data_IF_651807305905
#
_entry.id   IF_651807305905
#
_cell.length_a   1.000
_cell.length_b   1.000
_cell.length_c   1.000
_cell.angle_alpha   90.00
_cell.angle_beta   90.00
_cell.angle_gamma   90.00
#
_symmetry.space_group_name_H-M   'P 1'
#
loop_
_entity.id
_entity.type
_entity.pdbx_description
1 polymer ?
#
# COMPACT_ATOMS: atom_id res chain seq x y z
N UNK A 1 22.65 8.49 20.22
CA UNK A 1 21.73 7.39 20.51
C UNK A 1 20.50 7.36 21.33
N UNK A 2 19.69 8.77 20.98
CA UNK A 2 17.70 8.53 22.27
C UNK A 2 16.96 9.17 21.12
N UNK A 3 17.00 9.29 19.40
CA UNK A 3 16.11 9.84 18.75
C UNK A 3 15.67 8.59 17.74
N UNK A 4 16.22 7.64 17.66
CA UNK A 4 15.52 6.50 16.39
C UNK A 4 15.12 5.31 17.05
N UNK A 5 14.12 5.14 18.90
CA UNK A 5 13.56 4.67 19.41
C UNK A 5 11.83 4.94 19.07
N UNK A 6 11.88 6.35 18.99
CA UNK A 6 10.68 6.71 18.92
C UNK A 6 9.36 6.21 18.10
N UNK A 7 10.13 5.96 16.75
CA UNK A 7 9.67 5.89 15.16
C UNK A 7 9.37 4.51 15.06
N UNK A 8 10.00 3.43 15.64
CA UNK A 8 9.28 2.13 15.65
C UNK A 8 8.07 1.52 16.66
N UNK A 9 7.64 2.67 17.51
CA UNK A 9 6.25 2.51 18.41
C UNK A 9 5.26 2.97 17.59
N UNK A 10 4.91 3.67 16.50
CA UNK A 10 3.94 3.86 15.74
C UNK A 10 3.51 3.10 14.71
N UNK A 11 4.39 1.84 14.40
CA UNK A 11 4.05 0.95 13.36
C UNK A 11 3.57 -0.51 14.16
N UNK A 12 3.29 -0.79 15.14
CA UNK A 12 2.96 -2.11 16.20
C UNK A 12 1.28 -1.76 16.10
N UNK A 13 0.64 -1.25 15.86
CA UNK A 13 -0.76 -0.79 15.94
C UNK A 13 -1.72 -1.21 14.92
N UNK A 14 -1.23 -1.66 13.89
CA UNK A 14 -2.44 -1.96 12.86
C UNK A 14 -2.26 -3.58 12.13
N UNK A 15 -2.31 -4.10 13.36
CA UNK A 15 -2.46 -5.32 13.23
C UNK A 15 -4.19 -5.63 13.77
N UNK A 16 -5.24 -4.70 13.88
CA UNK A 16 -6.61 -5.10 14.33
C UNK A 16 -7.73 -3.85 13.07
N UNK A 17 -7.48 -4.66 12.14
CA UNK A 17 -8.39 -4.74 11.13
C UNK A 17 -8.63 -5.19 9.82
N UNK A 18 -8.57 -6.57 10.22
CA UNK A 18 -9.22 -7.76 9.18
C UNK A 18 -9.12 -8.99 9.51
N UNK A 19 -10.85 -8.84 11.24
CA UNK A 19 -11.25 -9.71 11.57
C UNK A 19 -12.80 -9.21 11.76
N UNK A 20 -13.43 -8.62 11.03
CA UNK A 20 -14.45 -7.88 11.15
C UNK A 20 -15.21 -7.52 9.67
N UNK A 21 -15.05 -8.09 8.94
CA UNK A 21 -15.43 -8.61 7.65
C UNK A 21 -16.23 -10.06 7.65
N UNK A 22 -17.04 -10.65 8.82
CA UNK A 22 -17.36 -11.87 8.84
C UNK A 22 -19.01 -11.65 9.31
N UNK A 23 -19.79 -10.73 8.95
CA UNK A 23 -20.46 -10.89 9.37
C UNK A 23 -21.69 -9.86 8.26
N UNK A 24 -21.68 -9.61 7.41
CA UNK A 24 -22.36 -9.41 6.84
C UNK A 24 -23.35 -11.07 6.20
N UNK A 25 -23.76 -10.80 6.80
CA UNK A 25 -25.23 -12.03 6.48
C UNK A 25 -26.16 -11.24 5.74
N UNK A 26 -25.93 -10.83 4.33
CA UNK A 26 -26.63 -10.58 3.57
C UNK A 26 -28.50 -11.65 3.89
N UNK A 27 -28.92 -11.32 4.59
CA UNK A 27 -30.09 -12.45 4.57
C UNK A 27 -30.86 -11.63 3.23
N UNK A 28 -30.53 -11.68 2.45
CA UNK A 28 -32.09 -11.32 1.51
C UNK A 28 -33.27 -11.88 2.30
N UNK A 29 -33.80 -11.18 2.38
CA UNK A 29 -35.11 -12.19 3.13
C UNK A 29 -35.86 -12.39 1.76
N UNK A 30 -35.89 -13.76 1.98
CA UNK A 30 -36.61 -14.64 1.13
C UNK A 30 -38.30 -14.33 0.81
N UNK A 31 -38.31 -12.89 0.14
CA UNK A 31 -39.98 -12.48 0.10
C UNK A 31 -40.72 -13.73 -0.69
N UNK A 32 -40.97 -14.77 -0.12
CA UNK A 32 -42.05 -15.58 -0.25
C UNK A 32 -43.28 -14.83 -0.28
N UNK A 33 -43.48 -13.91 -1.60
CA UNK A 33 -44.39 -13.38 -2.13
C UNK A 33 -45.28 -14.32 -2.90
N UNK A 34 -45.86 -15.88 -1.85
CA UNK A 34 -46.83 -16.45 -1.90
C UNK A 34 -48.60 -15.64 -1.78
N UNK A 35 -48.67 -14.43 -1.37
CA UNK A 35 -49.91 -13.74 -1.12
C UNK A 35 -50.71 -13.51 -2.32
N UNK A 36 -49.97 -13.17 -3.62
CA UNK A 36 -50.50 -12.81 -4.79
C UNK A 36 -51.80 -13.76 -5.57
N UNK A 37 -51.06 -14.95 -5.08
CA UNK A 37 -52.20 -16.10 -5.93
C UNK A 37 -53.36 -16.20 -5.70
N UNK A 38 -54.04 -15.76 -4.43
CA UNK A 38 -55.43 -15.89 -4.04
C UNK A 38 -56.29 -14.58 -4.18
N UNK A 39 -55.80 -13.55 -4.44
CA UNK A 39 -56.74 -12.26 -4.54
C UNK A 39 -57.62 -11.84 -6.16
N UNK A 40 -57.01 -13.04 -7.11
CA UNK A 40 -57.04 -12.65 -8.57
C UNK A 40 -58.62 -13.46 -9.04
N UNK A 41 -58.54 -14.58 -8.53
CA UNK A 41 -59.38 -15.54 -9.19
C UNK A 41 -60.89 -15.12 -8.35
N UNK A 42 -61.23 -14.59 -7.27
CA UNK A 42 -62.08 -14.49 -6.56
C UNK A 42 -63.03 -13.35 -7.73
N UNK A 43 -61.95 -11.83 -7.83
CA UNK A 43 -62.51 -10.81 -8.60
C UNK A 43 -63.80 -10.55 -10.03
N UNK A 44 -63.24 -11.61 -10.97
CA UNK A 44 -63.55 -11.94 -12.10
C UNK A 44 -65.27 -12.37 -12.22
N UNK A 45 -65.42 -13.57 -11.25
CA UNK A 45 -66.59 -14.36 -11.00
C UNK A 45 -67.30 -13.87 -9.89
N UNK A 46 -66.86 -12.56 -8.77
CA UNK A 46 -67.28 -12.21 -8.11
C UNK A 46 -68.20 -11.01 -9.30
N UNK A 47 -67.55 -10.05 -9.78
CA UNK A 47 -67.79 -8.96 -10.43
C UNK A 47 -68.96 -9.40 -11.68
N UNK A 48 -68.99 -10.52 -12.43
CA UNK A 48 -70.13 -11.42 -12.79
C UNK A 48 -71.16 -11.51 -12.11
N UNK A 49 -71.18 -11.84 -10.67
CA UNK A 49 -72.30 -11.99 -9.85
C UNK A 49 -73.09 -10.93 -9.83
N UNK A 50 -71.89 -9.78 -9.25
CA UNK A 50 -72.47 -8.61 -8.95
C UNK A 50 -73.57 -8.08 -9.55
N UNK A 51 -73.40 -8.39 -11.07
CA UNK A 51 -74.52 -7.30 -12.28
C UNK A 51 -75.59 -8.88 -13.14
N UNK A 52 -75.49 -9.41 -12.05
CA UNK A 52 -76.71 -10.77 -12.47
C UNK A 52 -77.51 -10.00 -12.29
N UNK A 53 -78.74 -9.07 -13.11
CA UNK A 53 -80.02 -8.52 -13.29
C UNK A 53 -81.01 -10.00 -13.74
N UNK A 54 -82.12 -9.86 -13.36
CA UNK A 54 -83.07 -11.32 -13.33
C UNK A 54 -83.96 -9.76 -13.70
N UNK A 55 -84.08 -10.29 -15.01
CA UNK A 55 -84.98 -9.44 -15.90
C UNK A 55 -86.58 -9.88 -15.96
N UNK A 56 -86.83 -11.01 -15.39
CA UNK A 56 -88.19 -11.45 -14.95
C UNK A 56 -88.76 -10.46 -13.79
N UNK A 57 -87.97 -10.87 -12.42
CA UNK A 57 -88.06 -10.25 -11.15
C UNK A 57 -88.38 -8.64 -11.60
N UNK A 58 -87.30 -8.23 -12.41
CA UNK A 58 -87.49 -6.88 -12.16
C UNK A 58 -88.90 -6.32 -13.41
N UNK A 59 -89.13 -6.95 -14.52
CA UNK A 59 -90.40 -6.62 -15.32
C UNK A 59 -91.51 -6.95 -13.94
N UNK A 60 -91.78 -8.10 -13.79
CA UNK A 60 -92.96 -8.18 -12.50
C UNK A 60 -92.83 -7.18 -11.36
N UNK A 61 -91.49 -6.98 -10.92
CA UNK A 61 -91.45 -6.01 -10.30
C UNK A 61 -92.41 -4.39 -10.59
N UNK A 62 -91.86 -4.19 -12.16
CA UNK A 62 -92.45 -3.36 -12.59
C UNK A 62 -93.81 -2.99 -12.68
N UNK A 63 -94.16 -4.15 -13.30
CA UNK A 63 -95.85 -4.36 -13.61
C UNK A 63 -96.40 -4.20 -12.15
N UNK A 64 -96.07 -4.69 -11.09
CA UNK A 64 -97.11 -4.50 -9.86
C UNK A 64 -96.72 -3.48 -9.11
N UNK A 65 -96.34 -2.46 -10.05
CA UNK A 65 -96.13 -0.62 -9.36
C UNK A 65 -96.76 -0.17 -10.67
N UNK A 66 -97.84 -0.74 -11.17
CA UNK A 66 -98.37 -0.10 -12.20
C UNK A 66 -98.07 0.12 -13.81
N UNK A 67 -96.88 -0.19 -13.87
CA UNK A 67 -95.96 0.01 -15.43
C UNK A 67 -96.97 -0.77 -16.41
N UNK A 68 -97.34 -0.34 -17.14
CA UNK A 68 -97.54 -1.51 -18.53
C UNK A 68 -96.56 -2.13 -19.14
N UNK A 69 -96.90 -3.52 -19.79
CA UNK A 69 -95.92 -4.15 -19.46
C UNK A 69 -94.65 -4.67 -20.42
N UNK A 70 -95.42 -3.29 -21.69
CA UNK A 70 -94.39 -3.42 -23.07
C UNK A 70 -93.32 -2.50 -22.80
N UNK A 71 -94.03 -1.39 -21.16
CA UNK A 71 -93.23 -0.09 -20.89
C UNK A 71 -92.02 -1.07 -19.87
N UNK A 72 -92.62 -1.98 -19.21
CA UNK A 72 -91.93 -2.27 -18.06
C UNK A 72 -90.36 -2.94 -18.83
N UNK A 73 -90.67 -4.32 -19.91
CA UNK A 73 -89.72 -4.63 -20.70
C UNK A 73 -88.74 -3.69 -21.52
N UNK A 74 -89.04 -2.56 -22.06
CA UNK A 74 -88.54 -1.53 -22.79
C UNK A 74 -87.38 -1.00 -21.69
N UNK A 75 -88.02 -0.85 -20.47
CA UNK A 75 -87.12 0.38 -19.37
C UNK A 75 -86.42 -1.14 -18.87
N UNK A 76 -86.31 -2.80 -18.64
CA UNK A 76 -85.35 -3.45 -18.33
C UNK A 76 -84.38 -3.95 -19.24
N UNK A 77 -85.04 -3.98 -20.94
CA UNK A 77 -83.45 -4.12 -21.93
C UNK A 77 -82.90 -2.58 -21.83
N UNK A 78 -83.08 -1.54 -21.56
CA UNK A 78 -82.00 -0.06 -21.55
C UNK A 78 -81.55 -0.71 -20.06
N UNK A 79 -82.04 -1.09 -18.91
CA UNK A 79 -81.08 -1.37 -17.80
C UNK A 79 -80.03 -2.00 -17.84
N UNK A 80 -80.34 -3.42 -18.53
CA UNK A 80 -79.53 -4.38 -18.69
C UNK A 80 -78.04 -3.91 -19.75
N UNK A 81 -78.70 -3.13 -20.93
CA UNK A 81 -77.72 -2.89 -21.57
C UNK A 81 -77.01 -1.56 -21.23
N UNK A 82 -77.03 -1.02 -20.21
CA UNK A 82 -76.59 0.02 -19.58
C UNK A 82 -75.68 -0.94 -18.54
N UNK A 83 -75.92 -1.90 -17.79
CA UNK A 83 -75.28 -2.39 -16.95
C UNK A 83 -74.34 -3.27 -17.79
N UNK A 84 -74.66 -3.90 -19.00
CA UNK A 84 -74.12 -4.82 -20.21
C UNK A 84 -72.52 -4.31 -20.25
N UNK A 85 -72.86 -2.61 -20.73
CA UNK A 85 -71.45 -2.09 -21.25
C UNK A 85 -70.56 -1.29 -19.91
N UNK A 86 -71.26 -0.94 -19.17
CA UNK A 86 -70.60 -0.89 -17.79
C UNK A 86 -69.65 -1.88 -17.32
N UNK A 87 -70.07 -3.05 -17.33
CA UNK A 87 -69.48 -4.20 -17.08
C UNK A 87 -68.31 -4.02 -17.87
N UNK A 88 -68.52 -4.35 -19.30
CA UNK A 88 -67.37 -4.38 -20.12
C UNK A 88 -66.25 -3.10 -19.80
N UNK A 89 -66.68 -1.68 -19.61
CA UNK A 89 -65.92 -1.06 -19.64
C UNK A 89 -64.91 -1.14 -18.19
N UNK A 90 -65.47 -1.49 -17.08
CA UNK A 90 -64.75 -2.16 -16.52
C UNK A 90 -64.10 -3.44 -15.96
N UNK A 91 -64.59 -4.15 -16.60
CA UNK A 91 -63.27 -5.60 -17.07
C UNK A 91 -62.30 -4.71 -18.31
N UNK A 92 -62.57 -3.82 -19.17
CA UNK A 92 -61.39 -3.53 -19.93
C UNK A 92 -60.19 -2.91 -19.01
N UNK A 93 -60.79 -1.81 -17.97
CA UNK A 93 -59.97 -1.58 -17.14
C UNK A 93 -58.98 -2.45 -16.02
N UNK A 94 -59.31 -3.56 -16.02
CA UNK A 94 -58.51 -4.54 -15.48
C UNK A 94 -57.33 -5.54 -15.80
N UNK A 95 -56.30 -5.56 -15.34
CA UNK A 95 -55.65 -6.50 -16.18
C UNK A 95 -56.22 -8.11 -15.82
N UNK A 96 -55.97 -9.05 -16.67
CA UNK A 96 -56.14 -10.61 -16.62
C UNK A 96 -54.94 -11.04 -15.66
N UNK A 97 -55.97 -12.10 -14.75
CA UNK A 97 -54.69 -12.84 -13.95
C UNK A 97 -53.68 -13.46 -14.77
N UNK A 98 -53.82 -13.85 -16.12
CA UNK A 98 -52.87 -14.35 -16.89
C UNK A 98 -51.69 -13.71 -16.86
N UNK A 99 -51.87 -12.28 -17.60
CA UNK A 99 -50.75 -11.27 -18.32
C UNK A 99 -50.13 -10.78 -16.65
N UNK A 100 -50.48 -10.56 -15.45
CA UNK A 100 -50.23 -10.10 -14.59
C UNK A 100 -49.90 -11.37 -13.93
N UNK A 101 -49.72 -12.74 -14.02
CA UNK A 101 -48.53 -13.54 -13.69
C UNK A 101 -47.86 -13.93 -14.84
N UNK A 102 -47.85 -13.63 -15.86
CA UNK A 102 -46.97 -13.36 -17.28
C UNK A 102 -45.80 -12.51 -16.96
N UNK A 103 -46.30 -11.21 -16.66
CA UNK A 103 -45.28 -10.20 -15.86
C UNK A 103 -44.73 -10.56 -14.50
N UNK A 104 -45.17 -11.53 -13.72
CA UNK A 104 -44.76 -11.44 -12.56
C UNK A 104 -43.03 -12.46 -12.82
N UNK A 105 -43.67 -13.45 -13.60
CA UNK A 105 -42.54 -14.48 -13.85
C UNK A 105 -41.27 -13.78 -14.55
N UNK A 106 -42.01 -12.53 -15.76
CA UNK A 106 -40.77 -12.21 -16.35
C UNK A 106 -39.93 -11.11 -15.58
N UNK A 107 -40.91 -10.66 -14.82
CA UNK A 107 -39.76 -9.66 -13.38
C UNK A 107 -38.92 -10.76 -12.32
N UNK A 108 -39.40 -11.77 -12.26
CA UNK A 108 -39.13 -12.46 -11.64
C UNK A 108 -37.24 -13.27 -12.01
N UNK A 109 -37.43 -13.48 -13.27
CA UNK A 109 -36.68 -13.69 -14.17
C UNK A 109 -35.47 -12.88 -14.30
N UNK A 110 -36.20 -11.47 -14.76
CA UNK A 110 -34.94 -10.41 -14.82
C UNK A 110 -34.09 -10.31 -13.58
N UNK A 111 -34.89 -10.02 -12.31
CA UNK A 111 -34.75 -10.06 -10.98
C UNK A 111 -33.16 -11.38 -11.02
N UNK A 112 -33.55 -12.60 -11.31
CA UNK A 112 -32.24 -13.67 -11.57
C UNK A 112 -31.21 -13.50 -11.83
N UNK A 113 -31.66 -12.96 -13.24
CA UNK A 113 -30.37 -13.04 -14.41
C UNK A 113 -29.73 -11.66 -13.36
N UNK A 114 -30.20 -10.82 -13.41
CA UNK A 114 -29.78 -9.82 -12.55
C UNK A 114 -28.59 -10.03 -10.86
N UNK A 115 -29.15 -10.51 -10.45
CA UNK A 115 -28.76 -11.21 -9.47
C UNK A 115 -27.65 -12.49 -9.47
N UNK A 116 -27.42 -12.98 -11.01
CA UNK A 116 -26.44 -14.16 -11.53
C UNK A 116 -25.39 -13.11 -11.71
N UNK A 117 -25.33 -12.25 -12.68
CA UNK A 117 -24.53 -11.25 -13.65
C UNK A 117 -23.71 -10.56 -12.24
N UNK A 118 -24.45 -9.86 -11.23
CA UNK A 118 -23.89 -9.01 -9.88
C UNK A 118 -23.08 -10.16 -9.32
N UNK A 119 -23.68 -11.11 -8.76
CA UNK A 119 -22.49 -11.72 -7.77
C UNK A 119 -21.12 -12.94 -8.66
N UNK A 120 -21.28 -12.92 -10.02
CA UNK A 120 -20.41 -13.13 -11.05
C UNK A 120 -19.68 -12.02 -11.54
N UNK A 121 -20.09 -10.92 -11.56
CA UNK A 121 -19.07 -9.48 -11.33
C UNK A 121 -18.32 -8.88 -10.26
N UNK A 122 -18.83 -9.44 -9.42
CA UNK A 122 -18.00 -9.56 -7.41
C UNK A 122 -17.06 -10.45 -7.44
N UNK A 123 -17.38 -11.82 -7.76
CA UNK A 123 -16.52 -13.29 -7.55
C UNK A 123 -15.62 -12.84 -8.06
N UNK A 124 -15.47 -12.36 -9.85
CA UNK A 124 -14.64 -11.90 -10.69
C UNK A 124 -13.75 -10.43 -10.52
N UNK A 125 -14.48 -9.98 -9.82
CA UNK A 125 -13.63 -8.16 -9.26
C UNK A 125 -12.91 -8.90 -8.00
N UNK A 126 -13.79 -9.51 -6.95
CA UNK A 126 -12.78 -10.23 -5.72
C UNK A 126 -11.81 -11.13 -6.30
N UNK A 127 -11.84 -12.14 -7.09
CA UNK A 127 -10.76 -12.87 -7.52
C UNK A 127 -9.35 -11.97 -8.29
N UNK A 128 -9.74 -11.20 -8.92
CA UNK A 128 -8.83 -10.14 -9.49
C UNK A 128 -8.16 -9.52 -8.40
N UNK A 129 -8.64 -9.11 -7.66
CA UNK A 129 -8.10 -7.69 -6.30
C UNK A 129 -7.25 -9.09 -5.86
N UNK A 130 -7.76 -9.88 -5.32
CA UNK A 130 -7.20 -10.89 -4.39
C UNK A 130 -5.57 -11.55 -5.36
N UNK A 131 -5.69 -11.57 -6.71
CA UNK A 131 -4.28 -11.95 -7.44
C UNK A 131 -3.37 -10.65 -7.56
N UNK A 132 -3.92 -9.21 -7.94
CA UNK A 132 -3.13 -8.35 -7.76
C UNK A 132 -2.40 -8.16 -6.39
N UNK A 133 -2.98 -8.33 -5.66
CA UNK A 133 -2.74 -7.90 -4.05
C UNK A 133 -1.50 -9.01 -3.70
N UNK A 134 -2.26 -10.23 -4.08
CA UNK A 134 -0.82 -11.34 -3.68
C UNK A 134 0.81 -11.27 -4.68
N UNK A 135 0.18 -10.13 -5.71
CA UNK A 135 1.55 -10.16 -6.75
C UNK A 135 2.05 -9.29 -6.11
N UNK A 136 1.64 -7.94 -5.77
CA UNK A 136 1.95 -6.84 -5.12
C UNK A 136 3.04 -7.12 -3.71
N UNK A 137 2.50 -8.09 -2.81
CA UNK A 137 3.22 -8.64 -2.16
C UNK A 137 4.35 -9.39 -2.26
N UNK A 138 4.40 -10.29 -3.53
CA UNK A 138 5.46 -10.95 -3.79
C UNK A 138 6.75 -9.64 -4.38
N UNK A 139 6.16 -8.69 -4.81
CA UNK A 139 6.93 -7.78 -5.36
C UNK A 139 7.79 -7.03 -4.35
N UNK A 140 6.46 -7.11 -3.68
CA UNK A 140 7.64 -5.80 -2.48
C UNK A 140 8.17 -6.87 -1.37
N UNK A 141 8.31 -8.42 -1.57
CA UNK A 141 8.94 -9.37 -0.67
C UNK A 141 10.72 -9.58 -1.36
N UNK A 142 10.34 -9.11 -2.89
CA UNK A 142 11.30 -9.25 -3.52
C UNK A 142 12.20 -7.93 -3.71
N UNK A 143 11.76 -7.29 -3.36
CA UNK A 143 12.68 -5.75 -3.61
C UNK A 143 13.37 -5.45 -2.14
N UNK A 144 12.63 -5.88 -1.09
CA UNK A 144 13.04 -6.10 0.43
C UNK A 144 14.31 -7.19 0.32
N UNK A 145 14.25 -8.54 0.07
CA UNK A 145 15.18 -9.26 -0.22
C UNK A 145 16.56 -8.83 -1.02
N UNK A 146 16.00 -8.01 -1.82
CA UNK A 146 17.43 -7.58 -3.29
C UNK A 146 18.37 -6.44 -2.42
N UNK A 147 17.45 -5.96 -1.16
CA UNK A 147 17.62 -4.19 -1.03
C UNK A 147 18.86 -4.77 0.29
N UNK A 148 18.31 -5.72 1.33
CA UNK A 148 19.02 -6.27 1.76
C UNK A 148 20.48 -6.93 1.44
N UNK A 149 20.07 -7.94 0.43
CA UNK A 149 21.59 -8.45 -0.44
C UNK A 149 22.20 -6.77 -0.93
N UNK A 150 22.26 -5.88 -1.27
CA UNK A 150 22.95 -4.88 -1.81
C UNK A 150 23.37 -4.51 -0.34
N UNK A 151 22.99 -4.03 0.84
CA UNK A 151 22.99 -3.49 1.65
C UNK A 151 24.36 -3.82 2.33
N UNK A 152 24.31 -5.08 2.39
CA UNK A 152 25.03 -6.35 3.24
C UNK A 152 26.22 -6.26 2.27
N UNK A 153 26.22 -6.44 0.53
CA UNK A 153 27.17 -5.92 -0.33
C UNK A 153 28.06 -4.84 -0.16
N UNK A 154 27.28 -3.90 -0.14
CA UNK A 154 28.05 -2.43 0.23
C UNK A 154 28.64 -2.63 1.50
N UNK A 155 28.45 -2.79 2.68
CA UNK A 155 28.38 -2.75 4.12
C UNK A 155 29.58 -3.76 4.17
N UNK A 156 29.66 -4.73 3.55
CA UNK A 156 30.98 -5.77 3.06
C UNK A 156 32.11 -5.02 2.94
N UNK A 157 31.80 -4.22 1.26
CA UNK A 157 32.86 -3.82 0.96
C UNK A 157 33.35 -2.92 1.16
N UNK A 158 33.06 -1.83 1.79
CA UNK A 158 33.06 -0.40 2.61
C UNK A 158 33.97 -0.87 3.62
N UNK A 159 33.54 -2.50 4.37
CA UNK A 159 34.36 -2.69 5.75
C UNK A 159 35.91 -2.83 5.05
N UNK A 160 35.63 -3.52 3.48
CA UNK A 160 37.06 -4.20 3.36
C UNK A 160 37.81 -3.22 2.74
N UNK A 161 37.55 -2.15 2.37
CA UNK A 161 38.47 -1.17 1.84
C UNK A 161 38.95 -0.38 2.92
N UNK A 162 37.81 -0.20 3.95
CA UNK A 162 38.68 0.59 4.97
C UNK A 162 39.55 -0.06 5.67
N UNK A 163 39.56 -1.69 5.95
CA UNK A 163 40.89 -2.43 6.21
C UNK A 163 41.92 -2.90 5.33
N UNK A 164 41.69 -2.40 4.09
CA UNK A 164 42.87 -2.31 2.80
C UNK A 164 43.45 -0.83 3.48
N UNK A 165 42.85 -0.09 3.19
CA UNK A 165 43.31 1.27 3.35
C UNK A 165 44.31 1.65 5.17
N UNK A 166 43.51 1.08 5.77
CA UNK A 166 44.17 0.93 7.04
C UNK A 166 45.25 0.05 6.99
N UNK A 167 45.63 -0.81 6.52
CA UNK A 167 46.81 -1.72 6.11
C UNK A 167 47.85 -0.75 5.36
N UNK A 168 47.26 -0.17 4.12
CA UNK A 168 48.48 0.30 3.32
C UNK A 168 48.77 1.87 4.32
N UNK A 169 48.44 2.69 5.07
CA UNK A 169 48.71 3.51 6.30
C UNK A 169 49.72 2.90 6.98
N UNK A 170 49.56 1.69 7.40
CA UNK A 170 50.25 0.87 8.66
C UNK A 170 51.73 0.99 7.71
N UNK A 171 52.02 0.11 6.92
CA UNK A 171 53.01 -0.14 5.77
C UNK A 171 53.44 1.08 5.51
N UNK A 172 52.94 2.16 4.89
CA UNK A 172 53.81 3.75 4.79
C UNK A 172 53.96 4.54 5.90
N UNK A 173 53.95 4.26 7.35
CA UNK A 173 54.16 4.54 8.53
C UNK A 173 55.58 4.04 9.01
N UNK A 174 55.29 2.92 8.89
CA UNK A 174 56.56 1.98 9.14
C UNK A 174 57.64 2.07 7.94
N UNK A 175 57.13 2.13 6.84
CA UNK A 175 58.26 2.79 5.56
C UNK A 175 58.85 4.27 6.45
N UNK A 176 57.98 5.27 6.76
CA UNK A 176 58.39 6.27 7.22
C UNK A 176 59.16 6.05 8.31
N UNK A 177 58.81 5.06 9.61
CA UNK A 177 59.85 5.32 10.57
C UNK A 177 61.23 4.55 10.29
N UNK A 178 61.27 4.08 9.45
CA UNK A 178 62.57 3.00 9.13
C UNK A 178 63.55 4.26 8.23
N UNK A 179 62.81 4.83 7.77
CA UNK A 179 63.85 6.08 6.89
C UNK A 179 63.86 7.27 8.02
N UNK A 180 62.84 7.97 8.98
CA UNK A 180 63.14 8.45 9.93
C UNK A 180 64.17 8.16 10.93
N UNK A 181 64.61 6.97 11.18
CA UNK A 181 65.44 6.04 12.06
C UNK A 181 67.10 6.49 11.48
N UNK A 182 66.88 5.88 10.12
CA UNK A 182 68.10 5.62 9.13
C UNK A 182 68.46 6.93 9.00
N UNK A 183 67.76 8.29 8.99
CA UNK A 183 68.10 9.76 8.78
C UNK A 183 69.06 9.88 10.19
N UNK A 184 68.15 9.69 11.37
CA UNK A 184 68.67 9.95 13.04
C UNK A 184 69.82 9.36 12.53
N UNK A 185 70.24 8.36 12.34
CA UNK A 185 71.43 7.39 12.48
C UNK A 185 72.41 7.80 11.72
N UNK A 186 72.40 8.60 10.37
CA UNK A 186 72.92 9.11 9.61
C UNK A 186 73.66 10.66 10.69
N UNK A 187 72.81 11.78 10.85
CA UNK A 187 73.36 12.44 11.08
C UNK A 187 73.93 12.61 12.60
N UNK A 188 73.66 11.41 13.36
CA UNK A 188 74.12 10.80 14.65
C UNK A 188 75.76 11.01 13.95
N UNK A 189 76.02 9.74 13.46
CA UNK A 189 77.46 9.67 12.76
C UNK A 189 78.04 10.90 11.95
N UNK A 190 77.57 11.76 11.37
CA UNK A 190 77.69 13.27 10.71
C UNK A 190 78.46 13.79 12.01
N UNK A 191 77.51 14.18 13.37
CA UNK A 191 77.74 14.27 14.61
C UNK A 191 79.01 14.08 15.64
N UNK A 192 79.23 12.52 15.07
CA UNK A 192 80.50 12.19 16.09
C UNK A 192 81.65 12.56 14.89
N UNK A 193 81.40 12.48 13.43
CA UNK A 193 82.49 12.60 12.57
C UNK A 193 82.90 14.39 12.71
N UNK A 194 81.74 15.04 12.82
CA UNK A 194 82.05 16.71 13.17
C UNK A 194 82.68 16.93 14.62
N UNK A 195 82.23 16.52 15.36
CA UNK A 195 83.16 16.32 16.77
C UNK A 195 84.75 15.85 16.78
N UNK A 196 85.01 14.56 15.96
CA UNK A 196 86.19 14.50 15.79
C UNK A 196 87.17 15.35 15.16
N UNK A 197 86.81 16.27 13.85
CA UNK A 197 87.30 16.90 13.52
C UNK A 197 87.88 19.03 14.02
N UNK A 198 86.53 18.52 14.47
CA UNK A 198 86.68 19.26 15.90
C UNK A 198 87.79 19.59 17.13
N UNK A 199 87.95 18.45 17.49
CA UNK A 199 88.64 17.63 18.48
C UNK A 199 90.30 17.94 18.16
N UNK A 200 90.44 17.22 16.80
CA UNK A 200 91.55 17.36 16.10
C UNK A 200 92.19 18.81 15.72
N UNK A 201 91.08 19.56 15.04
CA UNK A 201 91.93 20.96 14.82
C UNK A 201 92.02 21.96 16.31
N UNK A 202 91.59 21.54 17.37
CA UNK A 202 91.98 21.83 18.45
C UNK A 202 93.21 22.00 18.76
N UNK A 203 93.34 20.46 18.92
CA UNK A 203 94.83 19.90 18.88
C UNK A 203 96.01 20.82 18.10
N UNK A 204 95.91 20.74 16.69
CA UNK A 204 96.43 21.17 15.85
C UNK A 204 96.99 22.86 16.14
N UNK A 205 95.65 23.43 16.69
CA UNK A 205 95.62 24.98 17.04
C UNK A 205 96.92 25.15 18.85
N UNK A 206 96.31 24.12 19.11
CA UNK A 206 97.29 23.80 20.62
C UNK A 206 98.87 23.88 20.43
N UNK A 207 99.38 23.20 19.38
CA UNK A 207 100.48 22.54 18.78
C UNK A 207 101.26 23.92 18.06
N UNK A 208 100.25 24.28 17.18
CA UNK A 208 100.89 25.65 16.35
C UNK A 208 100.80 26.60 17.74
N UNK A 209 100.28 27.38 18.40
CA UNK A 209 100.47 27.49 20.13
C UNK A 209 101.98 27.45 20.70
N UNK A 210 102.24 26.23 21.16
CA UNK A 210 103.07 25.76 21.75
C UNK A 210 104.05 26.01 20.67
N UNK A 211 104.36 25.78 19.39
CA UNK A 211 105.44 26.46 18.47
C UNK A 211 105.74 27.50 18.30
N UNK A 212 104.73 28.51 18.24
CA UNK A 212 104.92 29.74 18.05
C UNK A 212 105.67 30.22 19.87
N UNK A 213 105.16 30.04 20.72
CA UNK A 213 105.71 30.56 22.35
C UNK A 213 107.01 30.28 22.71
N UNK A 214 107.57 28.81 21.65
CA UNK A 214 108.66 28.18 21.88
C UNK A 214 110.02 28.93 21.15
N UNK A 215 109.35 29.63 19.84
CA UNK A 215 109.85 30.22 19.20
C UNK A 215 110.62 31.45 19.22
N UNK A 216 109.25 32.63 19.87
CA UNK A 216 109.40 33.72 20.29
C UNK A 216 110.45 33.59 21.58
N UNK A 217 110.26 32.85 22.33
CA UNK A 217 111.45 32.54 23.56
C UNK A 217 112.92 32.24 23.28
N UNK A 218 112.67 31.01 21.92
CA UNK A 218 114.14 30.89 21.46
C UNK A 218 114.84 32.40 20.87
N UNK A 219 114.42 33.34 20.24
CA UNK A 219 114.50 34.41 19.86
C UNK A 219 114.88 35.24 20.61
N UNK A 220 113.94 35.43 21.71
CA UNK A 220 114.42 36.67 22.52
C UNK A 220 115.52 36.24 23.66
N UNK A 221 115.96 34.88 23.83
CA UNK A 221 117.16 34.31 24.63
C UNK A 221 118.12 34.20 23.56
N UNK A 222 118.07 34.41 22.48
CA UNK A 222 119.34 34.31 21.35
C UNK A 222 119.59 35.94 21.20
N UNK A 223 118.69 36.46 20.87
CA UNK A 223 118.71 38.16 21.17
C UNK A 223 119.48 39.00 23.11
N UNK A 224 119.37 37.99 23.52
CA UNK A 224 119.51 38.62 25.19
C UNK A 224 121.11 38.16 25.21
N UNK A 225 121.38 37.08 24.89
CA UNK A 225 123.03 36.40 24.44
C UNK A 225 123.67 37.01 23.76
N UNK A 226 123.48 38.23 22.41
CA UNK A 226 124.29 39.10 21.95
C UNK A 226 124.39 40.27 22.64
N UNK A 227 123.19 40.88 23.52
CA UNK A 227 123.28 42.16 24.04
C UNK A 227 124.37 41.80 25.54
N UNK A 228 124.15 40.83 25.87
CA UNK A 228 125.08 40.92 27.39
C UNK A 228 126.12 40.00 26.86
#
# INVERSE_FOLDING_TARGET
MALCKRAFHLCSNHRLCLAKYRDLDYVVPSMTLQSSRHLSQAMNSNLKRAFLVDTLALVRGLEAKGVPSKQAEAITSAITQVLNDSLENVVNSFVSKIEMQKSEVLQESSLSKFKSEVQSSQEHHFSLLQRETEKLRGDIEKMRSEMRYEIDKVTAGQRLDLNLERGRIRDELANQNAETSSLTNKLDREIHELRAHVEAAKYDVIKYCIGTLVSISAVGLAVIRIIL
#
